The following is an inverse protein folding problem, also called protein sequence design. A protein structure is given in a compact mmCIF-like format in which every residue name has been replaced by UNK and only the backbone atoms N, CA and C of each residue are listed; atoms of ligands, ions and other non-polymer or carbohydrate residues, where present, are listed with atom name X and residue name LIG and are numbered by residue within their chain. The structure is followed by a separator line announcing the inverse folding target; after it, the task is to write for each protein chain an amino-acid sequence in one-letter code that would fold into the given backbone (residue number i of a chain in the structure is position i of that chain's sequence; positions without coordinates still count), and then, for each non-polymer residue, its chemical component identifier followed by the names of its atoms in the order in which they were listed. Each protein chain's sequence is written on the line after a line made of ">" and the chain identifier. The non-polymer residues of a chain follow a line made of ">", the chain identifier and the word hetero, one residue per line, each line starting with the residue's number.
data_IF_437899685453
#
_entry.id   IF_437899685453
#
_cell.length_a   1.000
_cell.length_b   1.000
_cell.length_c   1.000
_cell.angle_alpha   90.00
_cell.angle_beta   90.00
_cell.angle_gamma   90.00
#
_symmetry.space_group_name_H-M   'P 1'
#
loop_
_entity.id
_entity.type
_entity.pdbx_description
1 polymer ?
#
# COMPACT_ATOMS: atom_id res chain seq x y z
N UNK A 1 -14.78 2.62 18.55
CA UNK A 1 -13.93 2.68 17.73
C UNK A 1 -14.17 1.88 16.53
N UNK A 2 -14.61 2.55 15.13
CA UNK A 2 -15.03 1.48 14.17
C UNK A 2 -13.61 0.96 13.32
N UNK A 3 -14.17 -0.34 12.66
CA UNK A 3 -13.09 -1.09 11.46
C UNK A 3 -12.32 0.20 10.61
N UNK A 4 -12.92 1.40 10.61
CA UNK A 4 -12.30 2.12 9.45
C UNK A 4 -11.04 2.82 10.12
N UNK A 5 -11.44 2.71 11.34
CA UNK A 5 -10.27 3.59 12.22
C UNK A 5 -8.71 2.19 12.58
N UNK A 6 -9.11 1.08 12.49
CA UNK A 6 -8.17 0.08 12.85
C UNK A 6 -7.51 -0.23 11.69
N UNK A 7 -7.89 -0.06 10.19
CA UNK A 7 -7.42 -0.19 8.98
C UNK A 7 -6.42 1.02 8.36
N UNK A 8 -6.93 2.38 8.95
CA UNK A 8 -5.93 3.78 8.78
C UNK A 8 -4.74 3.24 10.28
N UNK A 9 -4.56 2.95 10.93
CA UNK A 9 -3.94 2.58 11.75
C UNK A 9 -3.20 1.33 11.40
N UNK A 10 -3.52 0.17 10.57
CA UNK A 10 -2.52 -0.75 10.16
C UNK A 10 -1.94 0.09 9.11
N UNK A 11 -2.39 0.27 7.83
CA UNK A 11 -1.91 1.27 6.99
C UNK A 11 -0.73 2.04 7.22
N UNK A 12 -0.75 3.09 8.19
CA UNK A 12 0.02 3.84 8.40
C UNK A 12 1.32 2.78 9.16
N UNK A 13 0.99 1.89 10.02
CA UNK A 13 2.09 1.48 10.31
C UNK A 13 2.44 0.46 9.19
N UNK A 14 2.14 0.16 8.50
CA UNK A 14 2.82 -0.90 7.01
C UNK A 14 3.53 0.18 6.02
N UNK A 15 3.04 1.46 6.18
CA UNK A 15 3.99 2.22 5.46
C UNK A 15 5.02 2.85 5.86
N UNK A 16 4.83 3.34 7.72
CA UNK A 16 6.47 3.14 7.82
C UNK A 16 7.08 2.04 7.78
N UNK A 17 6.91 0.51 7.82
CA UNK A 17 7.60 -0.21 7.35
C UNK A 17 8.34 -0.25 6.21
N UNK A 18 7.06 -0.09 5.23
CA UNK A 18 7.84 0.00 3.45
C UNK A 18 9.06 1.33 3.49
N UNK A 19 8.66 2.31 4.18
CA UNK A 19 9.78 3.44 4.27
C UNK A 19 11.05 3.21 4.73
N UNK A 20 10.64 1.87 5.90
CA UNK A 20 12.30 1.45 6.29
C UNK A 20 12.94 0.90 5.66
N UNK A 21 11.89 0.04 5.22
CA UNK A 21 12.97 -1.29 4.32
C UNK A 21 13.82 -0.51 2.95
N UNK A 22 12.96 0.61 2.69
CA UNK A 22 13.03 1.46 1.05
C UNK A 22 14.47 2.06 1.69
N UNK A 23 14.90 2.75 3.15
CA UNK A 23 15.83 2.64 2.91
C UNK A 23 16.61 2.06 3.48
N UNK A 24 16.55 1.08 4.39
CA UNK A 24 17.64 -0.42 4.63
C UNK A 24 18.22 -0.65 3.66
N UNK A 25 17.30 -1.68 2.36
CA UNK A 25 17.47 -2.13 2.07
C UNK A 25 17.18 -2.45 0.49
N UNK A 26 16.53 -0.85 -0.33
CA UNK A 26 16.61 -0.46 -1.31
C UNK A 26 14.93 -0.48 -1.40
N UNK A 27 14.31 0.24 -2.32
CA UNK A 27 13.11 0.21 -3.22
C UNK A 27 12.53 -0.88 -3.85
N UNK A 28 13.86 -1.45 -4.90
CA UNK A 28 13.11 -2.57 -5.35
C UNK A 28 13.62 -4.09 -4.08
N UNK A 29 13.70 -4.06 -3.30
CA UNK A 29 14.04 -5.24 -2.42
C UNK A 29 13.06 -5.80 -2.13
N UNK A 30 13.30 -7.32 -2.05
CA UNK A 30 12.19 -7.85 -1.85
C UNK A 30 11.11 -7.88 -0.59
N UNK A 31 11.54 -7.35 -0.19
CA UNK A 31 10.85 -6.88 1.64
C UNK A 31 10.07 -5.18 1.21
N UNK A 32 10.74 -4.23 0.73
CA UNK A 32 9.91 -3.21 0.38
C UNK A 32 8.74 -3.68 -0.42
N UNK A 33 9.44 -4.66 -1.71
CA UNK A 33 7.87 -4.86 -2.65
C UNK A 33 6.80 -5.78 -1.95
N UNK A 34 7.10 -6.42 -0.98
CA UNK A 34 5.77 -7.11 -0.05
C UNK A 34 5.22 -5.79 0.64
N UNK A 35 5.77 -4.87 1.42
CA UNK A 35 4.99 -3.93 2.55
C UNK A 35 4.34 -3.13 1.45
N UNK A 36 4.84 -2.78 0.25
CA UNK A 36 3.99 -2.39 -0.75
C UNK A 36 2.91 -2.50 -1.35
N UNK A 37 2.74 -4.66 -1.50
CA UNK A 37 1.71 -5.25 -1.60
C UNK A 37 0.70 -5.09 -0.55
N UNK A 38 1.09 -5.42 0.22
CA UNK A 38 0.42 -5.48 1.70
C UNK A 38 -0.27 -4.32 1.91
N UNK A 39 0.62 -2.80 2.02
CA UNK A 39 0.23 -1.93 1.87
C UNK A 39 -1.21 -1.26 1.00
N UNK A 40 -1.18 -2.09 0.00
CA UNK A 40 -1.99 -1.74 -1.11
C UNK A 40 -3.33 -2.68 -0.73
N UNK A 41 -3.03 -4.04 -0.32
CA UNK A 41 -3.96 -4.48 0.08
C UNK A 41 -4.89 -4.31 0.96
N UNK A 42 -4.75 -3.77 1.92
CA UNK A 42 -5.52 -2.86 3.32
C UNK A 42 -6.00 -1.69 2.44
N UNK A 43 -5.15 -0.98 2.13
CA UNK A 43 -5.57 0.62 1.07
C UNK A 43 -7.41 -0.35 0.23
N UNK A 44 -7.26 -1.51 -0.67
CA UNK A 44 -8.34 -1.63 -1.29
C UNK A 44 -9.04 -2.37 0.12
N UNK A 45 -9.10 -2.41 0.85
CA UNK A 45 -10.02 -3.22 1.67
C UNK A 45 -10.59 -2.05 2.65
N UNK A 46 -10.08 -0.95 3.03
CA UNK A 46 -10.47 -0.08 3.49
C UNK A 46 -11.56 1.28 2.32
N UNK A 47 -11.05 1.22 1.52
CA UNK A 47 -11.56 1.43 0.18
C UNK A 47 -13.12 0.82 -0.67
N UNK A 48 -13.18 -0.51 0.22
CA UNK A 48 -14.43 -1.89 -0.24
C UNK A 48 -15.33 -1.16 1.01
N UNK A 49 -14.66 -0.92 2.16
CA UNK A 49 -15.76 -0.89 3.15
C UNK A 49 -16.13 1.05 3.98
N UNK A 50 -15.63 1.66 3.11
CA UNK A 50 -15.66 3.04 2.90
C UNK A 50 -16.40 3.31 1.75
N UNK A 51 -16.70 2.95 0.53
CA UNK A 51 -17.35 3.06 -0.83
C UNK A 51 -18.03 1.95 -1.18
N UNK A 52 -19.32 1.83 -0.49
CA UNK A 52 -20.55 1.16 -0.50
C UNK A 52 -20.69 0.92 -2.43
N UNK A 53 -20.42 1.56 -3.26
CA UNK A 53 -20.73 1.66 -4.76
C UNK A 53 -20.36 2.45 -5.61
N UNK A 54 -18.61 2.71 -5.66
CA UNK A 54 -18.34 3.16 -6.91
C UNK A 54 -17.20 2.02 -7.20
N UNK A 55 -17.17 1.13 -8.32
CA UNK A 55 -16.34 0.73 -9.10
C UNK A 55 -14.92 1.84 -9.78
N UNK A 56 -14.03 1.44 -10.15
CA UNK A 56 -13.10 2.31 -11.20
C UNK A 56 -12.53 3.50 -10.48
N UNK A 57 -11.51 2.74 -9.21
CA UNK A 57 -10.04 3.58 -9.39
C UNK A 57 -9.25 2.00 -9.15
N UNK A 58 -8.99 1.55 -10.20
CA UNK A 58 -7.60 1.11 -9.97
C UNK A 58 -6.47 2.38 -10.48
N UNK A 59 -5.82 2.22 -9.54
CA UNK A 59 -4.36 3.18 -10.07
C UNK A 59 -3.64 1.77 -10.74
N UNK A 60 -4.03 1.77 -12.53
CA UNK A 60 -2.99 1.23 -13.01
C UNK A 60 -1.65 2.12 -12.29
N UNK A 61 -0.42 1.61 -11.79
CA UNK A 61 0.73 2.35 -11.26
C UNK A 61 1.31 1.70 -12.81
N UNK A 62 1.00 2.28 -14.35
CA UNK A 62 2.17 1.10 -15.27
C UNK A 62 2.68 2.22 -15.52
N UNK A 63 3.82 2.84 -14.83
CA UNK A 63 4.89 3.55 -14.85
C UNK A 63 6.01 3.77 -13.76
N UNK A 64 6.45 2.89 -12.55
CA UNK A 64 7.64 2.41 -11.75
C UNK A 64 8.28 1.34 -12.20
N UNK A 65 8.32 1.01 -13.02
CA UNK A 65 8.96 0.23 -13.60
C UNK A 65 10.13 0.86 -14.93
N UNK A 66 10.42 2.15 -14.87
CA UNK A 66 11.05 2.73 -15.61
C UNK A 66 12.41 3.62 -15.53
N UNK A 67 12.16 3.20 -14.21
CA UNK A 67 14.18 3.47 -13.31
C UNK A 67 14.77 2.16 -12.49
N UNK A 68 14.98 1.16 -13.73
CA UNK A 68 15.96 0.45 -13.75
C UNK A 68 16.64 0.13 -15.19
N UNK A 69 17.82 1.05 -15.04
CA UNK A 69 18.71 0.36 -16.55
C UNK A 69 18.20 1.16 -18.07
#
# INVERSE_FOLDING_TARGET
>A
MGIQYYLKRQMEVKRKQMIRAAYDSGFTSQETVQYSQELDHLMNIYRRLTSGNSAHHMTKVPELLGYVN
#
